data_IF_996598325615
#
_entry.id   IF_996598325615
#
_cell.length_a   1.000
_cell.length_b   1.000
_cell.length_c   1.000
_cell.angle_alpha   90.00
_cell.angle_beta   90.00
_cell.angle_gamma   90.00
#
_symmetry.space_group_name_H-M   'P 1'
#
loop_
_entity.id
_entity.type
_entity.pdbx_description
1 polymer ?
#
# COMPACT_ATOMS: atom_id res chain seq x y z
N UNK A 1 -21.95 4.76 -5.55
CA UNK A 1 -20.93 6.26 -4.79
C UNK A 1 -19.34 5.83 -5.76
N UNK A 2 -19.07 6.74 -6.11
CA UNK A 2 -17.26 6.81 -7.00
C UNK A 2 -16.33 5.87 -5.54
N UNK A 3 -15.24 4.65 -6.04
CA UNK A 3 -14.32 4.14 -5.59
C UNK A 3 -13.36 5.70 -5.15
N UNK A 4 -13.10 6.35 -5.58
CA UNK A 4 -12.90 7.48 -5.33
C UNK A 4 -13.30 8.21 -4.27
N UNK A 5 -14.29 8.41 -3.76
CA UNK A 5 -15.25 9.13 -2.66
C UNK A 5 -15.08 7.88 -1.28
N UNK A 6 -15.09 6.82 -2.02
CA UNK A 6 -14.48 6.08 -0.30
C UNK A 6 -13.22 5.98 0.15
N UNK A 7 -11.95 5.86 -1.20
CA UNK A 7 -11.10 6.24 -1.17
C UNK A 7 -10.30 7.71 0.00
N UNK A 8 -10.87 8.38 -0.41
CA UNK A 8 -10.85 9.64 0.10
C UNK A 8 -11.11 9.81 1.56
N UNK A 9 -12.58 9.02 1.67
CA UNK A 9 -13.30 8.71 2.93
C UNK A 9 -12.70 8.30 3.94
N UNK A 10 -11.65 6.95 3.73
CA UNK A 10 -10.89 6.09 4.33
C UNK A 10 -9.99 6.90 4.40
N UNK A 11 -8.67 7.15 3.56
CA UNK A 11 -7.44 7.63 3.87
C UNK A 11 -7.49 8.04 5.44
N UNK A 12 -7.77 8.96 5.49
CA UNK A 12 -8.07 9.63 7.20
C UNK A 12 -8.14 8.80 8.25
N UNK A 13 -8.87 7.30 8.52
CA UNK A 13 -8.85 6.26 9.09
C UNK A 13 -7.75 5.40 9.03
N UNK A 14 -7.21 5.37 7.78
CA UNK A 14 -5.69 4.19 8.17
C UNK A 14 -4.56 4.90 8.09
N UNK A 15 -4.46 6.60 8.58
CA UNK A 15 -3.60 7.18 9.07
C UNK A 15 -2.90 7.60 7.55
N UNK A 16 -3.79 8.09 6.27
CA UNK A 16 -2.83 8.41 5.24
C UNK A 16 -3.62 9.47 4.99
N UNK A 17 -2.91 10.39 4.32
CA UNK A 17 -3.00 12.04 4.00
C UNK A 17 -3.37 11.99 2.74
N UNK A 18 -4.75 12.69 2.25
CA UNK A 18 -4.94 12.51 0.52
C UNK A 18 -4.01 13.05 -0.36
N UNK A 19 -3.39 14.01 0.16
CA UNK A 19 -1.98 14.15 -1.22
C UNK A 19 -1.35 13.24 -1.49
N UNK A 20 -1.34 12.12 -0.52
CA UNK A 20 -0.72 11.11 -1.45
C UNK A 20 -0.88 10.06 -2.84
N UNK A 21 -2.40 10.38 -3.09
CA UNK A 21 -2.84 10.30 -4.06
C UNK A 21 -2.51 11.11 -5.56
N UNK A 22 -2.35 12.47 -4.82
CA UNK A 22 -2.00 13.09 -5.96
C UNK A 22 -0.55 13.21 -6.67
N UNK A 23 0.52 12.52 -5.76
CA UNK A 23 2.08 12.49 -6.12
C UNK A 23 2.56 10.94 -6.40
N UNK A 24 2.45 11.43 -7.82
CA UNK A 24 3.16 10.10 -8.84
C UNK A 24 4.08 9.62 -8.27
N UNK A 25 5.19 10.06 -7.51
CA UNK A 25 6.54 10.10 -7.41
C UNK A 25 6.46 8.97 -6.17
N UNK A 26 4.91 8.88 -5.18
CA UNK A 26 5.21 8.11 -3.97
C UNK A 26 4.40 6.65 -4.33
N UNK A 27 5.17 5.85 -4.33
CA UNK A 27 4.55 4.63 -4.19
C UNK A 27 3.42 4.11 -2.98
N UNK A 28 2.44 3.88 -3.46
CA UNK A 28 1.28 3.25 -2.41
C UNK A 28 1.15 2.16 -2.07
N UNK A 29 0.43 1.72 -0.90
CA UNK A 29 -0.95 0.62 -1.11
C UNK A 29 -1.87 1.03 0.05
N UNK A 30 -3.05 1.42 -0.19
CA UNK A 30 -4.39 1.66 0.86
C UNK A 30 -5.16 0.78 1.01
N UNK A 31 -5.28 -0.09 1.91
CA UNK A 31 -6.46 -0.96 1.91
C UNK A 31 -7.54 -0.84 3.13
N UNK A 32 -8.79 -1.43 2.94
CA UNK A 32 -10.02 -1.18 3.98
C UNK A 32 -10.46 -2.77 4.28
N UNK A 33 -10.50 -2.98 5.18
CA UNK A 33 -10.59 -4.47 5.80
C UNK A 33 -9.72 -5.30 4.53
N UNK A 34 -9.95 -6.34 3.86
CA UNK A 34 -9.63 -7.14 2.70
C UNK A 34 -9.89 -6.28 1.06
N UNK A 35 -10.13 -5.19 1.30
CA UNK A 35 -10.09 -4.83 0.13
C UNK A 35 -9.22 -3.45 -0.16
N UNK A 36 -8.19 -3.57 -1.92
CA UNK A 36 -7.34 -2.62 -1.99
C UNK A 36 -8.05 -1.39 -2.36
N UNK A 37 -8.26 -0.22 -1.98
CA UNK A 37 -8.98 0.90 -2.32
C UNK A 37 -7.95 1.37 -3.51
N UNK A 38 -6.60 1.40 -2.98
CA UNK A 38 -5.72 2.14 -3.90
C UNK A 38 -4.23 1.36 -4.07
N UNK A 39 -3.90 1.22 -5.10
CA UNK A 39 -1.87 1.36 -5.46
C UNK A 39 -1.82 1.78 -6.80
N UNK A 40 -0.23 2.42 -5.86
CA UNK A 40 0.47 2.43 -7.04
C UNK A 40 1.84 2.24 -7.01
N UNK A 41 2.75 2.28 -7.93
CA UNK A 41 4.19 1.33 -7.97
C UNK A 41 4.98 2.80 -9.01
N UNK A 42 6.07 2.61 -8.32
CA UNK A 42 7.77 3.37 -9.02
C UNK A 42 8.15 2.97 -10.07
N UNK A 43 9.25 3.62 -10.78
CA UNK A 43 9.95 2.56 -11.48
C UNK A 43 11.16 1.70 -10.61
N UNK A 44 11.39 0.67 -10.41
CA UNK A 44 12.29 -0.36 -9.72
C UNK A 44 11.46 -0.93 -8.77
N UNK A 45 10.35 -0.85 -8.44
CA UNK A 45 9.52 -1.37 -7.11
C UNK A 45 8.06 -2.50 -8.11
N UNK A 46 8.27 -3.75 -7.62
CA UNK A 46 6.95 -4.18 -8.21
C UNK A 46 6.17 -5.07 -7.05
N UNK A 47 4.97 -4.22 -7.17
CA UNK A 47 3.98 -4.77 -5.99
C UNK A 47 2.84 -6.00 -6.80
N UNK A 48 2.64 -6.81 -6.31
CA UNK A 48 1.83 -7.77 -6.18
C UNK A 48 0.76 -8.28 -4.90
N UNK A 49 -0.32 -8.00 -5.43
CA UNK A 49 -1.13 -8.14 -4.47
C UNK A 49 -2.54 -8.59 -4.66
N UNK A 50 -3.19 -9.69 -3.69
CA UNK A 50 -4.23 -10.50 -3.99
C UNK A 50 -5.08 -9.91 -2.83
N UNK A 51 -6.46 -10.00 -3.56
CA UNK A 51 -7.73 -9.97 -2.19
C UNK A 51 -8.61 -11.33 -1.81
N UNK A 52 -8.49 -11.38 -1.10
CA UNK A 52 -9.44 -12.47 -0.77
C UNK A 52 -10.30 -12.04 0.58
N UNK A 53 -11.48 -12.97 0.35
CA UNK A 53 -12.92 -12.85 1.51
C UNK A 53 -11.72 -12.86 2.73
N UNK A 54 -10.60 -13.52 3.24
CA UNK A 54 -10.48 -13.81 4.84
C UNK A 54 -8.78 -12.95 4.75
N UNK A 55 -8.14 -12.41 4.07
CA UNK A 55 -7.38 -11.97 3.86
C UNK A 55 -6.61 -10.83 3.15
N UNK A 56 -5.78 -10.21 2.97
CA UNK A 56 -4.61 -9.55 1.71
C UNK A 56 -3.39 -10.49 1.55
N UNK A 57 -3.26 -11.40 0.61
CA UNK A 57 -1.67 -11.65 0.25
C UNK A 57 -1.28 -10.59 -0.73
N UNK A 58 0.02 -10.55 -0.29
CA UNK A 58 0.88 -9.50 -1.23
C UNK A 58 2.52 -9.84 -1.56
N UNK A 59 3.46 -9.40 -2.50
CA UNK A 59 4.67 -9.42 -2.61
C UNK A 59 4.77 -8.18 -3.11
N UNK A 60 6.00 -7.27 -2.31
CA UNK A 60 6.87 -5.91 -2.74
C UNK A 60 8.43 -6.65 -3.00
N UNK A 61 8.63 -6.45 -4.64
CA UNK A 61 10.12 -7.10 -4.50
C UNK A 61 10.41 -5.10 -5.34
N UNK A 62 11.44 -4.97 -4.21
CA UNK A 62 12.61 -3.63 -4.66
C UNK A 62 13.94 -4.54 -6.16
N UNK A 63 14.00 -3.79 -7.12
CA UNK A 63 14.67 -4.46 -8.27
C UNK A 63 16.38 -4.05 -7.43
N UNK A 64 17.36 -4.87 -8.26
CA UNK A 64 18.55 -5.12 -7.76
C UNK A 64 19.25 -3.80 -7.67
N UNK A 65 19.87 -2.87 -6.83
CA UNK A 65 20.43 -1.35 -7.22
C UNK A 65 19.80 -0.57 -7.24
N UNK A 66 18.41 -0.33 -6.90
CA UNK A 66 17.50 0.64 -6.69
C UNK A 66 17.07 1.16 -5.56
N UNK A 67 17.27 2.38 -5.63
CA UNK A 67 16.95 3.06 -4.64
C UNK A 67 15.89 3.78 -4.59
N UNK A 68 15.03 3.52 -3.94
CA UNK A 68 13.31 3.92 -3.52
C UNK A 68 13.69 5.35 -3.17
N UNK A 69 13.39 6.45 -3.94
CA UNK A 69 13.89 7.69 -3.36
C UNK A 69 12.93 8.12 -1.89
N UNK A 70 11.52 7.93 -2.59
CA UNK A 70 10.53 7.94 -1.37
C UNK A 70 10.09 6.85 -0.32
N UNK A 71 9.42 7.13 0.63
CA UNK A 71 8.80 5.97 1.52
C UNK A 71 7.54 5.57 0.50
N UNK A 72 7.58 4.01 0.60
CA UNK A 72 6.90 3.41 0.49
C UNK A 72 5.56 3.69 1.34
N UNK A 73 4.85 3.78 0.72
CA UNK A 73 3.11 4.59 1.77
C UNK A 73 2.48 2.54 2.07
N UNK A 74 2.30 2.04 3.13
CA UNK A 74 0.98 0.81 3.41
C UNK A 74 0.62 1.08 4.89
N UNK A 75 -0.99 1.86 3.95
CA UNK A 75 -1.59 2.43 4.62
C UNK A 75 -3.00 1.46 5.14
N UNK A 76 -3.13 0.65 5.88
CA UNK A 76 -4.06 -0.35 6.22
C UNK A 76 -4.97 0.28 7.69
N UNK A 77 -6.37 -0.20 7.23
CA UNK A 77 -7.41 -0.26 8.16
C UNK A 77 -8.74 -0.48 8.11
N UNK A 78 -9.41 -0.09 9.77
CA UNK A 78 -10.70 -1.04 9.24
C UNK A 78 -11.55 0.48 9.58
N UNK A 79 -12.32 1.07 8.54
CA UNK A 79 -13.59 2.11 9.10
C UNK A 79 -14.29 1.59 9.94
N UNK A 80 -14.50 0.35 10.47
CA UNK A 80 -15.09 -0.22 11.71
C UNK A 80 -14.94 -0.01 13.19
N UNK A 81 -15.10 0.29 14.33
CA UNK A 81 -14.35 0.21 15.49
C UNK A 81 -13.88 -1.03 16.25
N UNK A 82 -14.20 -1.87 15.58
CA UNK A 82 -13.74 -3.21 15.73
C UNK A 82 -13.81 -4.18 14.62
N UNK A 83 -12.92 -5.12 14.20
CA UNK A 83 -12.98 -6.06 13.52
C UNK A 83 -11.24 -6.67 13.15
N UNK A 84 -11.39 -7.18 12.25
CA UNK A 84 -9.95 -8.24 11.98
C UNK A 84 -9.46 -7.96 10.28
N UNK A 85 -8.58 -7.23 10.31
CA UNK A 85 -7.64 -7.58 9.09
C UNK A 85 -6.59 -8.00 8.91
N UNK A 86 -6.08 -9.42 8.35
CA UNK A 86 -5.36 -10.18 7.92
C UNK A 86 -4.43 -9.86 6.40
N UNK A 87 -3.56 -9.50 7.10
CA UNK A 87 -2.43 -8.90 5.96
C UNK A 87 -1.18 -9.81 5.91
N UNK A 88 -0.34 -10.50 4.55
CA UNK A 88 0.63 -10.94 4.72
C UNK A 88 1.64 -10.36 3.38
N UNK A 89 2.50 -10.01 3.75
CA UNK A 89 3.43 -9.26 2.92
C UNK A 89 4.62 -9.63 2.70
N UNK A 90 5.16 -10.45 1.56
CA UNK A 90 6.42 -10.60 1.46
C UNK A 90 7.21 -9.82 0.93
N UNK A 91 8.20 -9.21 1.71
CA UNK A 91 9.11 -7.99 0.85
C UNK A 91 10.75 -8.55 0.91
N UNK A 92 11.10 -8.41 -0.90
CA UNK A 92 12.24 -8.78 -0.93
C UNK A 92 12.92 -7.71 -1.64
N UNK A 93 13.92 -7.45 -1.07
CA UNK A 93 14.91 -6.25 -1.03
C UNK A 93 15.66 -7.24 -1.85
N UNK A 94 16.17 -6.72 -3.42
CA UNK A 94 17.56 -7.84 -3.73
C UNK A 94 18.71 -6.81 -3.86
N UNK A 95 19.79 -7.45 -4.38
CA UNK A 95 20.94 -7.26 -4.01
C UNK A 95 21.22 -5.65 -4.29
N UNK A 96 21.83 -4.63 -3.56
CA UNK A 96 22.13 -3.62 -3.94
C UNK A 96 21.25 -2.80 -3.44
N UNK A 97 19.97 -3.14 -3.44
CA UNK A 97 18.61 -2.12 -3.47
C UNK A 97 18.59 -1.40 -1.75
N UNK A 98 17.77 -0.59 -1.59
CA UNK A 98 17.18 0.25 -1.16
C UNK A 98 15.94 0.78 -0.90
N UNK A 99 15.30 0.61 -0.01
CA UNK A 99 13.62 1.19 0.19
C UNK A 99 13.31 1.98 1.64
N UNK A 100 12.59 2.22 1.92
CA UNK A 100 12.07 2.87 3.10
C UNK A 100 10.87 2.87 3.14
N UNK A 101 9.97 2.28 4.43
CA UNK A 101 8.54 1.79 4.52
C UNK A 101 7.87 2.78 5.60
N UNK A 102 6.84 3.47 5.33
CA UNK A 102 5.85 3.96 6.21
C UNK A 102 4.39 3.62 6.17
N UNK A 103 4.09 2.69 7.49
CA UNK A 103 2.96 2.36 7.43
C UNK A 103 2.29 3.05 8.45
#
# INVERSE_FOLDING_TARGET
MSDLDDLRRTLPMVGAEPSILDDTSIAHVVAHGHHILSRRTVPGLRVEMEETPDAIVGKLTVEAGVQIAQPIHMCFGLAHPTGVQQITIDVQICEGAQARVLS
#
